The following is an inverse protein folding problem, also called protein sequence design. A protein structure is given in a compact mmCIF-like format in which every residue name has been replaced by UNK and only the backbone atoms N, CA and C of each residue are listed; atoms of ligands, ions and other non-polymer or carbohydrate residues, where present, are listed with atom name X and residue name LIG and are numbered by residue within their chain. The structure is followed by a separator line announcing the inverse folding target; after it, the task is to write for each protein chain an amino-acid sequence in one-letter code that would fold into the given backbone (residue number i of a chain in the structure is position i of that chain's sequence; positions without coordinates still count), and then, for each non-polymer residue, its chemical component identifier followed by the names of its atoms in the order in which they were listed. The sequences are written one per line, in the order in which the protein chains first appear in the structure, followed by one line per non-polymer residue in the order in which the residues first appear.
data_IF_213423833533
#
_entry.id   IF_213423833533
#
_cell.length_a   1.000
_cell.length_b   1.000
_cell.length_c   1.000
_cell.angle_alpha   90.00
_cell.angle_beta   90.00
_cell.angle_gamma   90.00
#
_symmetry.space_group_name_H-M   'P 1'
#
loop_
_entity.id
_entity.type
_entity.pdbx_description
1 polymer ?
#
# COMPACT_ATOMS: atom_id res chain seq x y z
N UNK A 1 -25.75 70.38 -38.04
CA UNK A 1 -24.46 70.20 -37.85
C UNK A 1 -24.55 69.08 -36.42
N UNK A 2 -24.21 67.88 -37.42
CA UNK A 2 -23.49 66.80 -36.68
C UNK A 2 -23.03 66.17 -37.20
N UNK A 3 -21.59 65.59 -37.05
CA UNK A 3 -20.66 64.59 -37.61
C UNK A 3 -19.51 64.05 -36.64
N UNK A 4 -18.88 63.32 -36.28
CA UNK A 4 -19.40 61.87 -36.86
C UNK A 4 -19.30 60.44 -35.93
N UNK A 5 -18.99 59.48 -36.14
CA UNK A 5 -18.77 58.17 -35.72
C UNK A 5 -17.85 57.83 -34.86
N UNK A 6 -17.87 57.35 -33.79
CA UNK A 6 -16.42 56.21 -33.08
C UNK A 6 -16.83 54.89 -32.51
N UNK A 7 -16.95 53.55 -33.79
CA UNK A 7 -16.91 52.42 -33.36
C UNK A 7 -15.79 52.29 -32.53
N UNK A 8 -16.11 51.35 -31.23
CA UNK A 8 -14.67 50.34 -30.54
C UNK A 8 -15.07 49.21 -31.32
N UNK A 9 -13.68 48.63 -31.45
CA UNK A 9 -13.69 47.34 -31.50
C UNK A 9 -13.30 46.21 -30.55
N UNK A 10 -14.76 44.85 -30.56
CA UNK A 10 -13.85 43.89 -29.78
C UNK A 10 -13.02 43.52 -29.45
N UNK A 11 -11.69 42.97 -28.53
CA UNK A 11 -11.10 42.70 -28.35
C UNK A 11 -11.15 41.06 -28.16
N UNK A 12 -10.74 40.29 -29.75
CA UNK A 12 -10.12 39.20 -29.84
C UNK A 12 -9.09 38.31 -28.84
N UNK A 13 -9.47 37.92 -27.79
CA UNK A 13 -8.10 37.54 -26.70
C UNK A 13 -8.19 36.35 -27.99
N UNK A 14 -6.62 36.71 -28.31
CA UNK A 14 -5.57 35.69 -28.80
C UNK A 14 -5.16 34.34 -28.21
N UNK A 15 -4.86 33.20 -29.68
CA UNK A 15 -4.63 31.78 -29.04
C UNK A 15 -3.06 31.56 -28.81
N UNK A 16 -3.03 31.43 -28.35
CA UNK A 16 -1.23 31.14 -27.91
C UNK A 16 -0.44 30.16 -28.98
N UNK A 17 0.17 30.93 -29.32
CA UNK A 17 1.01 29.89 -30.32
C UNK A 17 2.29 28.63 -29.68
N UNK A 18 1.51 27.67 -30.40
CA UNK A 18 2.11 26.20 -30.13
C UNK A 18 3.22 26.41 -31.03
N UNK A 19 4.31 27.24 -30.41
CA UNK A 19 5.72 26.98 -31.10
C UNK A 19 6.40 25.66 -31.41
N UNK A 20 6.96 25.29 -32.62
CA UNK A 20 7.71 23.72 -32.02
C UNK A 20 9.38 24.14 -31.76
N UNK A 21 9.74 23.25 -31.45
CA UNK A 21 11.39 23.00 -30.93
C UNK A 21 12.57 23.55 -31.85
N UNK A 22 12.18 24.08 -32.76
CA UNK A 22 13.48 24.83 -34.23
C UNK A 22 13.32 26.32 -33.69
N UNK A 23 11.92 26.86 -32.84
CA UNK A 23 11.48 28.11 -32.76
C UNK A 23 12.62 28.82 -31.79
N UNK A 24 12.84 28.13 -30.80
CA UNK A 24 13.55 28.60 -29.60
C UNK A 24 15.75 28.96 -29.67
N UNK A 25 16.07 28.74 -31.27
CA UNK A 25 17.52 29.35 -31.22
C UNK A 25 17.52 30.83 -31.41
N UNK A 26 16.33 31.21 -31.50
CA UNK A 26 15.92 32.86 -31.79
C UNK A 26 15.05 33.93 -30.89
N UNK A 27 14.78 32.82 -29.82
CA UNK A 27 13.98 33.68 -28.57
C UNK A 27 14.75 34.65 -27.85
N UNK A 28 14.35 35.89 -27.74
CA UNK A 28 15.05 37.36 -26.82
C UNK A 28 15.54 36.83 -25.89
N UNK A 29 16.15 36.94 -25.26
CA UNK A 29 16.91 36.63 -23.96
C UNK A 29 16.11 37.07 -22.72
N UNK A 30 15.70 38.28 -22.68
CA UNK A 30 14.91 38.68 -21.90
C UNK A 30 13.43 37.83 -21.82
N UNK A 31 13.11 37.11 -23.25
CA UNK A 31 11.53 36.51 -22.97
C UNK A 31 11.78 34.91 -22.29
N UNK A 32 12.97 34.78 -22.62
CA UNK A 32 13.59 33.24 -22.00
C UNK A 32 13.75 33.50 -20.59
N UNK A 33 14.16 34.63 -20.19
CA UNK A 33 14.37 34.37 -18.75
C UNK A 33 12.83 34.82 -17.75
N UNK A 34 11.79 35.78 -18.70
CA UNK A 34 10.76 35.66 -18.30
C UNK A 34 9.70 33.93 -18.31
N UNK A 35 9.88 33.42 -19.32
CA UNK A 35 9.58 32.10 -19.85
C UNK A 35 10.20 30.92 -18.50
N UNK A 36 11.43 31.47 -18.23
CA UNK A 36 12.50 30.32 -17.01
C UNK A 36 11.60 30.73 -15.53
N UNK A 37 11.39 32.10 -15.33
CA UNK A 37 11.18 32.69 -14.44
C UNK A 37 9.44 32.06 -13.94
N UNK A 38 8.28 32.06 -14.83
CA UNK A 38 7.50 31.54 -15.17
C UNK A 38 7.15 29.88 -14.71
N UNK A 39 8.15 29.20 -15.24
CA UNK A 39 7.95 27.83 -14.85
C UNK A 39 8.65 27.35 -13.67
N UNK A 40 9.43 28.68 -13.06
CA UNK A 40 9.85 28.17 -11.67
C UNK A 40 8.54 28.83 -10.62
N UNK A 41 8.21 29.53 -11.15
CA UNK A 41 7.20 29.94 -10.47
C UNK A 41 5.99 29.20 -10.07
N UNK A 42 5.47 28.04 -11.13
CA UNK A 42 4.65 27.22 -10.86
C UNK A 42 4.53 26.06 -10.15
N UNK A 43 5.32 26.17 -8.43
CA UNK A 43 5.46 25.23 -8.11
C UNK A 43 4.37 25.20 -6.97
N UNK A 44 3.42 24.30 -7.87
CA UNK A 44 1.95 23.29 -7.41
C UNK A 44 1.38 22.64 -8.53
N UNK A 45 2.14 22.33 -9.01
CA UNK A 45 1.28 21.12 -10.45
C UNK A 45 0.82 19.90 -9.79
N UNK A 46 -0.48 19.95 -9.63
CA UNK A 46 -1.22 18.84 -9.33
C UNK A 46 -0.80 17.89 -10.59
N UNK A 47 -0.09 16.97 -10.17
CA UNK A 47 0.14 15.54 -10.87
C UNK A 47 -1.03 15.29 -11.86
N UNK A 48 -1.02 15.70 -12.72
CA UNK A 48 -1.83 15.16 -13.91
C UNK A 48 -1.44 13.89 -13.64
N UNK A 49 -2.68 12.59 -14.06
CA UNK A 49 -2.36 11.02 -13.92
C UNK A 49 -2.24 11.28 -15.73
N UNK A 50 -1.16 10.31 -15.60
CA UNK A 50 -0.59 9.97 -17.58
C UNK A 50 -2.12 9.71 -18.10
N UNK A 51 -1.89 10.04 -19.01
CA UNK A 51 -3.02 8.84 -20.15
C UNK A 51 -3.30 7.35 -19.84
N UNK A 52 -4.17 6.97 -19.90
CA UNK A 52 -4.34 5.46 -19.11
C UNK A 52 -3.84 4.64 -20.10
N UNK A 53 -2.74 3.28 -19.93
CA UNK A 53 -2.40 2.73 -21.20
C UNK A 53 -3.46 1.85 -21.49
N UNK A 54 -2.91 1.31 -22.71
CA UNK A 54 -3.49 0.09 -23.64
C UNK A 54 -3.17 -0.83 -23.47
N UNK A 55 -3.60 -2.45 -23.51
CA UNK A 55 -3.28 -3.32 -23.26
C UNK A 55 -4.14 -4.40 -24.30
N UNK A 56 -3.51 -4.97 -25.10
CA UNK A 56 -4.49 -5.62 -25.89
C UNK A 56 -6.05 -5.11 -26.68
N UNK A 57 -5.62 -3.31 -27.17
CA UNK A 57 -7.12 -2.98 -26.94
C UNK A 57 -7.67 -2.29 -26.48
N UNK A 58 -7.71 -2.53 -25.55
CA UNK A 58 -8.18 -1.95 -24.45
C UNK A 58 -7.67 -0.90 -22.85
N UNK A 59 -8.58 -0.26 -22.86
CA UNK A 59 -8.17 1.02 -22.23
C UNK A 59 -7.97 0.79 -20.85
N UNK A 60 -7.11 0.59 -19.96
CA UNK A 60 -6.92 0.56 -18.25
C UNK A 60 -6.84 1.57 -17.46
N UNK A 61 -7.99 1.59 -16.77
CA UNK A 61 -8.36 2.08 -15.83
C UNK A 61 -7.49 2.77 -14.26
N UNK A 62 -7.35 4.03 -14.26
CA UNK A 62 -6.27 3.81 -13.32
C UNK A 62 -6.82 3.31 -12.19
N UNK A 63 -6.40 2.26 -11.09
CA UNK A 63 -7.23 2.41 -9.85
C UNK A 63 -5.81 2.37 -8.48
N UNK A 64 -5.94 2.74 -7.25
CA UNK A 64 -5.11 3.04 -6.22
C UNK A 64 -4.86 1.45 -5.93
N UNK A 65 -5.56 0.72 -6.02
CA UNK A 65 -5.18 -0.54 -5.60
C UNK A 65 -5.50 -1.75 -6.58
N UNK A 66 -4.43 -2.74 -6.67
CA UNK A 66 -5.13 -3.87 -7.93
C UNK A 66 -4.56 -5.34 -7.23
N UNK A 67 -5.09 -5.84 -7.49
CA UNK A 67 -4.90 -7.50 -6.67
C UNK A 67 -4.45 -8.24 -8.18
N UNK A 68 -2.91 -9.06 -7.64
CA UNK A 68 -2.41 -10.14 -8.48
C UNK A 68 -1.86 -11.18 -7.23
N UNK A 69 -1.94 -12.41 -8.05
CA UNK A 69 -1.75 -13.63 -7.38
C UNK A 69 -2.00 -13.71 -5.81
N UNK A 70 -3.17 -13.48 -5.78
CA UNK A 70 -3.72 -13.06 -4.13
C UNK A 70 -3.00 -11.55 -3.02
N UNK A 71 -2.29 -11.34 -3.91
CA UNK A 71 -1.56 -10.42 -3.35
C UNK A 71 -2.28 -8.63 -3.56
N UNK A 72 -2.61 -7.54 -2.65
CA UNK A 72 -3.10 -6.57 -3.04
C UNK A 72 -1.82 -5.59 -3.14
N UNK A 73 -1.59 -4.79 -3.93
CA UNK A 73 -0.64 -3.90 -4.40
C UNK A 73 -0.97 -2.77 -4.24
N UNK A 74 -0.90 -1.71 -3.51
CA UNK A 74 -1.36 -0.24 -3.66
C UNK A 74 -0.04 0.47 -4.12
N UNK A 75 -0.54 1.92 -4.62
CA UNK A 75 0.17 2.65 -5.91
C UNK A 75 1.81 2.86 -4.88
N UNK A 76 1.90 3.11 -3.52
CA UNK A 76 2.83 3.21 -3.00
C UNK A 76 3.38 2.44 -2.45
N UNK A 77 3.00 1.03 -2.64
CA UNK A 77 3.41 -0.45 -2.12
C UNK A 77 3.86 -0.57 -0.68
N UNK A 78 2.76 0.43 -0.13
CA UNK A 78 2.77 0.44 1.79
C UNK A 78 2.33 -0.75 2.47
N UNK A 79 1.46 -1.94 1.74
CA UNK A 79 0.78 -3.25 2.02
C UNK A 79 0.12 -2.95 3.34
N UNK A 80 -0.12 -1.26 3.44
CA UNK A 80 -1.35 -1.22 4.90
C UNK A 80 -2.64 -1.98 4.04
N UNK A 81 -3.21 -1.85 2.60
CA UNK A 81 -4.63 -2.39 2.52
C UNK A 81 -4.27 -3.78 2.44
N UNK A 82 -3.35 -4.21 2.04
CA UNK A 82 -3.19 -5.78 1.63
C UNK A 82 -3.02 -6.38 3.36
N UNK A 83 -2.34 -6.04 4.13
CA UNK A 83 -2.33 -6.21 5.72
C UNK A 83 -3.25 -6.83 6.89
N UNK A 84 -4.31 -5.31 6.37
CA UNK A 84 -5.71 -5.25 6.65
C UNK A 84 -6.65 -5.89 6.54
N UNK A 85 -6.14 -6.61 5.61
CA UNK A 85 -7.28 -7.16 4.70
C UNK A 85 -6.77 -9.20 4.91
N UNK A 86 -5.80 -9.26 4.91
CA UNK A 86 -4.78 -10.73 5.28
C UNK A 86 -5.38 -10.53 6.87
N UNK A 87 -5.53 -9.97 8.00
CA UNK A 87 -5.81 -9.89 9.57
C UNK A 87 -7.27 -10.56 9.42
N UNK A 88 -8.31 -9.41 8.47
CA UNK A 88 -9.34 -9.64 8.27
C UNK A 88 -9.93 -11.27 8.27
N UNK A 89 -8.77 -11.72 6.76
CA UNK A 89 -9.24 -12.95 6.56
C UNK A 89 -8.96 -14.21 7.61
N UNK A 90 -7.71 -13.76 8.66
CA UNK A 90 -7.34 -14.69 9.34
C UNK A 90 -8.34 -14.74 10.43
N UNK A 91 -9.00 -13.30 11.12
CA UNK A 91 -9.66 -13.40 12.18
C UNK A 91 -11.17 -14.51 11.92
N UNK A 92 -11.70 -14.07 10.41
CA UNK A 92 -12.97 -14.95 9.96
C UNK A 92 -12.55 -16.36 10.09
N UNK A 93 -11.71 -16.74 9.86
CA UNK A 93 -10.96 -18.45 10.07
C UNK A 93 -10.63 -18.39 11.48
N UNK A 94 -10.74 -17.87 12.55
CA UNK A 94 -9.99 -18.36 13.55
C UNK A 94 -11.39 -17.75 14.24
N UNK A 95 -12.23 -17.55 13.75
CA UNK A 95 -14.05 -17.45 14.57
C UNK A 95 -14.58 -18.96 13.90
N UNK A 96 -13.87 -19.31 12.94
CA UNK A 96 -14.53 -20.76 12.56
C UNK A 96 -14.20 -21.77 13.81
N UNK A 97 -12.72 -21.51 14.00
CA UNK A 97 -11.87 -22.50 14.26
C UNK A 97 -11.99 -22.51 16.16
N UNK A 98 -12.41 -21.16 16.39
CA UNK A 98 -12.61 -20.70 17.99
C UNK A 98 -13.24 -21.88 18.75
N UNK A 99 -14.13 -22.57 18.56
CA UNK A 99 -14.72 -23.77 19.13
C UNK A 99 -13.56 -24.86 19.83
N UNK A 100 -12.26 -24.81 19.12
CA UNK A 100 -11.36 -26.08 19.01
C UNK A 100 -9.99 -24.87 19.48
N UNK A 101 -9.81 -23.57 18.98
CA UNK A 101 -8.90 -23.62 19.46
C UNK A 101 -8.95 -22.25 20.49
N UNK A 102 -10.20 -22.17 21.55
CA UNK A 102 -10.62 -21.08 22.65
C UNK A 102 -9.74 -21.81 23.56
N UNK A 103 -10.13 -20.50 24.77
CA UNK A 103 -9.35 -20.98 25.89
C UNK A 103 -10.08 -22.06 26.49
N UNK A 104 -11.74 -22.35 26.64
CA UNK A 104 -12.98 -22.75 26.55
C UNK A 104 -12.65 -24.55 26.31
N UNK A 105 -11.53 -24.54 24.88
CA UNK A 105 -12.00 -26.09 24.09
C UNK A 105 -10.85 -27.22 25.59
N UNK A 106 -11.53 -27.90 25.50
CA UNK A 106 -10.57 -28.86 25.65
C UNK A 106 -9.40 -29.99 25.20
N UNK A 107 -9.56 -29.30 23.99
CA UNK A 107 -8.21 -29.65 23.44
C UNK A 107 -7.04 -29.39 23.67
N UNK A 108 -5.85 -29.86 23.86
CA UNK A 108 -4.17 -30.05 24.42
C UNK A 108 -3.77 -28.84 24.02
N UNK A 109 -2.71 -28.33 24.66
CA UNK A 109 -1.94 -26.94 24.51
C UNK A 109 -1.22 -27.10 22.68
N UNK A 110 -0.76 -28.45 22.87
CA UNK A 110 0.00 -28.44 21.55
C UNK A 110 -0.52 -28.96 20.37
N UNK A 111 -1.76 -29.25 20.56
CA UNK A 111 -2.67 -29.40 19.43
C UNK A 111 -3.41 -28.06 18.93
N UNK A 112 -3.46 -27.48 20.02
CA UNK A 112 -4.00 -25.86 19.33
C UNK A 112 -2.56 -24.95 18.78
N UNK A 113 -1.24 -25.01 19.31
CA UNK A 113 -0.33 -24.83 18.67
C UNK A 113 0.05 -25.60 17.33
N UNK A 114 -0.54 -26.82 16.94
CA UNK A 114 -0.51 -26.97 15.36
C UNK A 114 -1.49 -26.83 14.76
N UNK A 115 -3.14 -26.59 15.27
CA UNK A 115 -3.44 -25.90 14.52
C UNK A 115 -3.29 -24.56 14.09
N UNK A 116 -2.72 -24.02 14.63
CA UNK A 116 -2.41 -22.21 14.67
C UNK A 116 -1.54 -22.63 13.45
N UNK A 117 -0.47 -23.32 13.83
CA UNK A 117 0.81 -23.14 12.57
C UNK A 117 0.73 -23.84 11.63
N UNK A 118 -0.54 -24.82 11.50
CA UNK A 118 -1.08 -25.57 10.06
C UNK A 118 -1.77 -24.72 9.38
N UNK A 119 -3.01 -23.75 9.87
CA UNK A 119 -3.98 -23.30 9.45
C UNK A 119 -3.87 -22.15 9.27
N UNK A 120 -3.74 -21.28 10.44
CA UNK A 120 -3.63 -20.07 10.74
C UNK A 120 -2.73 -19.04 10.32
N UNK A 121 -1.82 -19.78 10.61
CA UNK A 121 -0.12 -18.98 10.70
C UNK A 121 -0.39 -18.94 8.63
N UNK A 122 -0.13 -19.74 7.74
CA UNK A 122 -0.16 -19.52 6.63
C UNK A 122 -1.23 -18.55 5.55
N UNK A 123 -2.32 -18.12 6.34
CA UNK A 123 -3.06 -17.43 6.20
C UNK A 123 -2.04 -15.60 6.75
N UNK A 124 -1.53 -15.81 7.36
CA UNK A 124 -0.59 -14.36 7.70
C UNK A 124 0.39 -14.08 6.91
N UNK A 125 1.35 -15.71 6.37
CA UNK A 125 2.44 -15.59 6.14
C UNK A 125 2.36 -15.65 4.34
N UNK A 126 1.38 -16.10 3.83
CA UNK A 126 1.63 -16.18 2.06
C UNK A 126 2.04 -14.51 1.90
N UNK A 127 2.72 -14.99 0.73
CA UNK A 127 3.32 -13.56 -0.30
C UNK A 127 4.37 -12.79 1.05
N UNK A 128 4.88 -13.02 1.87
CA UNK A 128 5.67 -12.95 3.14
C UNK A 128 7.11 -12.07 2.56
N UNK A 129 7.64 -12.65 1.73
CA UNK A 129 8.73 -12.52 0.48
C UNK A 129 8.35 -11.26 -0.04
N UNK A 130 7.73 -10.64 -0.13
CA UNK A 130 6.93 -9.52 -1.30
C UNK A 130 7.11 -8.22 -0.47
N UNK A 131 5.79 -8.82 0.51
CA UNK A 131 5.33 -7.72 1.93
C UNK A 131 6.13 -7.57 2.92
N UNK A 132 6.88 -8.18 3.07
CA UNK A 132 7.71 -8.26 4.36
C UNK A 132 8.63 -7.17 4.68
N UNK A 133 8.92 -6.74 3.52
CA UNK A 133 9.73 -5.13 3.94
C UNK A 133 9.03 -4.09 3.89
N UNK A 134 7.55 -4.19 4.16
CA UNK A 134 6.54 -3.15 4.87
C UNK A 134 7.21 -2.98 5.94
N UNK A 135 6.98 -1.07 5.88
CA UNK A 135 6.60 -0.49 7.29
C UNK A 135 7.10 -1.20 8.57
N UNK A 136 7.47 -1.16 9.75
CA UNK A 136 7.22 -2.02 10.88
C UNK A 136 5.86 -1.41 11.17
N UNK A 137 5.03 -0.33 10.98
CA UNK A 137 3.79 0.09 11.80
C UNK A 137 2.76 -1.07 10.90
N UNK A 138 3.25 -1.47 9.76
CA UNK A 138 2.08 -2.18 9.08
C UNK A 138 2.09 -3.48 9.26
N UNK A 139 3.56 -3.99 9.73
CA UNK A 139 4.06 -5.35 10.28
C UNK A 139 3.33 -5.90 11.28
N UNK A 140 2.94 -4.77 12.65
CA UNK A 140 2.56 -4.79 13.64
C UNK A 140 0.75 -5.18 13.67
N UNK A 141 0.67 -5.03 12.43
CA UNK A 141 -1.39 -5.42 12.18
C UNK A 141 -1.40 -6.45 12.69
N UNK A 142 0.10 -7.32 11.97
CA UNK A 142 -0.47 -9.18 11.77
C UNK A 142 0.01 -9.57 13.17
N UNK A 143 1.46 -9.03 13.59
CA UNK A 143 1.88 -9.24 14.70
C UNK A 143 0.83 -9.65 15.71
N UNK A 144 0.51 -8.59 15.80
CA UNK A 144 -1.05 -8.04 17.59
C UNK A 144 -1.94 -9.42 16.90
N UNK A 145 -2.15 -9.87 15.74
CA UNK A 145 -3.64 -10.92 15.49
C UNK A 145 -2.75 -12.43 15.92
N UNK A 146 -1.57 -12.45 15.47
CA UNK A 146 -0.88 -13.61 16.24
C UNK A 146 -0.50 -13.95 17.77
N UNK A 147 -0.10 -12.40 18.55
CA UNK A 147 -0.05 -12.27 20.27
C UNK A 147 -1.15 -12.66 20.64
N UNK A 148 -2.68 -11.96 19.98
CA UNK A 148 -4.14 -12.13 20.23
C UNK A 148 -4.03 -13.52 20.84
N UNK A 149 -3.84 -14.72 19.71
CA UNK A 149 -3.77 -16.17 19.53
C UNK A 149 -3.66 -16.76 20.46
N UNK A 150 -2.31 -16.32 20.04
CA UNK A 150 -1.23 -16.96 20.82
C UNK A 150 -1.60 -17.27 22.49
N UNK A 151 -2.10 -15.76 23.42
CA UNK A 151 -2.11 -15.39 24.05
C UNK A 151 -3.19 -16.08 25.13
N UNK A 152 -4.12 -16.23 24.34
CA UNK A 152 -5.71 -17.25 24.12
C UNK A 152 -5.27 -18.75 24.58
N UNK A 153 -4.65 -19.02 23.57
CA UNK A 153 -4.23 -20.55 23.55
C UNK A 153 -3.61 -20.61 24.50
N UNK A 154 -2.53 -20.35 25.69
CA UNK A 154 -1.33 -19.90 26.57
C UNK A 154 -2.61 -20.08 27.87
N UNK A 155 -3.92 -19.14 27.82
CA UNK A 155 -4.00 -18.26 28.76
C UNK A 155 -3.40 -17.42 29.64
N UNK A 156 -2.58 -16.49 28.89
CA UNK A 156 -1.30 -15.86 29.10
C UNK A 156 -2.08 -14.73 29.72
N UNK A 157 -1.67 -14.22 31.15
CA UNK A 157 -2.16 -13.13 31.96
C UNK A 157 -1.63 -12.20 31.69
N UNK A 158 -2.01 -10.77 31.62
CA UNK A 158 -2.14 -9.49 30.52
C UNK A 158 -0.32 -9.04 31.20
N UNK A 159 0.22 -9.09 32.28
CA UNK A 159 1.40 -8.66 32.84
C UNK A 159 2.53 -9.49 32.10
N UNK A 160 1.92 -10.91 31.69
CA UNK A 160 3.39 -11.45 31.21
C UNK A 160 4.13 -11.13 29.62
N UNK A 161 5.23 -11.32 29.46
CA UNK A 161 5.62 -10.79 28.78
C UNK A 161 5.58 -11.63 27.28
N UNK A 162 5.28 -11.47 26.20
CA UNK A 162 5.30 -11.86 25.04
C UNK A 162 6.72 -13.05 24.74
N UNK A 163 7.68 -12.57 24.42
CA UNK A 163 9.10 -12.98 24.88
C UNK A 163 8.87 -14.39 25.49
N UNK A 164 8.24 -14.23 26.95
CA UNK A 164 8.78 -15.76 27.63
C UNK A 164 7.47 -16.68 27.14
N UNK A 165 6.74 -15.93 27.18
CA UNK A 165 5.25 -16.71 26.10
C UNK A 165 5.88 -18.06 24.69
N UNK A 166 7.06 -16.79 23.73
CA UNK A 166 7.19 -17.80 22.46
C UNK A 166 8.51 -18.31 23.06
N UNK A 167 9.20 -18.16 23.92
CA UNK A 167 10.30 -19.17 24.54
C UNK A 167 9.58 -20.63 25.10
N UNK A 168 9.07 -20.43 25.57
CA UNK A 168 8.07 -21.91 26.22
C UNK A 168 7.07 -22.67 24.94
N UNK A 169 6.76 -21.88 24.21
CA UNK A 169 5.76 -22.63 23.17
C UNK A 169 6.38 -22.82 22.11
N UNK A 170 7.98 -22.31 21.96
CA UNK A 170 8.88 -22.79 20.84
C UNK A 170 8.20 -21.82 19.78
N UNK A 171 7.73 -20.76 19.65
CA UNK A 171 7.46 -20.24 18.39
C UNK A 171 7.88 -19.15 18.22
N UNK A 172 8.35 -18.64 16.89
CA UNK A 172 8.98 -17.62 16.83
C UNK A 172 8.07 -16.19 16.38
N UNK A 173 7.95 -15.10 16.58
CA UNK A 173 7.34 -14.19 16.90
C UNK A 173 7.45 -13.94 14.89
N UNK A 174 5.78 -13.41 14.39
CA UNK A 174 5.50 -13.18 12.85
C UNK A 174 6.96 -12.40 12.00
N UNK A 175 7.42 -11.40 12.71
CA UNK A 175 8.33 -10.75 12.19
C UNK A 175 9.83 -11.74 11.58
N UNK A 176 10.03 -11.93 12.95
CA UNK A 176 11.42 -13.07 12.61
C UNK A 176 11.15 -14.50 11.86
N UNK A 177 9.65 -14.44 11.71
CA UNK A 177 9.34 -15.80 11.07
C UNK A 177 9.21 -15.89 9.43
N UNK A 178 8.68 -14.05 9.23
CA UNK A 178 8.95 -13.93 7.55
C UNK A 178 10.36 -13.56 6.91
N UNK A 179 11.37 -13.09 8.31
CA UNK A 179 12.39 -12.90 7.47
C UNK A 179 13.42 -14.23 7.65
N UNK A 180 13.29 -15.22 8.10
CA UNK A 180 13.45 -16.70 7.61
C UNK A 180 12.84 -17.12 6.46
N UNK A 181 11.43 -16.90 6.22
CA UNK A 181 10.59 -17.30 4.96
C UNK A 181 11.48 -16.72 3.49
N UNK A 182 12.01 -15.01 3.81
CA UNK A 182 12.86 -14.01 3.00
C UNK A 182 13.56 -15.20 2.53
N UNK A 183 14.98 -14.73 3.28
CA UNK A 183 16.30 -15.36 3.25
C UNK A 183 15.47 -16.91 2.46
N UNK A 184 15.24 -18.10 2.81
CA UNK A 184 14.81 -19.34 2.15
C UNK A 184 14.31 -18.89 0.92
N UNK A 185 13.69 -18.12 0.42
CA UNK A 185 13.17 -17.55 -1.16
C UNK A 185 14.02 -17.00 -1.75
N UNK A 186 14.89 -16.32 -0.75
CA UNK A 186 16.09 -15.70 -2.65
C UNK A 186 17.44 -16.63 -1.96
N UNK A 187 17.74 -17.76 -1.30
CA UNK A 187 18.69 -18.34 -1.51
C UNK A 187 18.27 -19.43 -2.52
#
# INVERSE_FOLDING_TARGET
MASPEIFQPIIHYSDSPKKSLLDFREADPLELSFWISKKLSTGSGRKTQPTPPTLYSTQLQWSQSTKYLGLILDKKLTWKQHLTHKRDKFRKALRALYPLIGWNSELNMYNKILLYTAVLRPILTYGSPVWGYAADSNIKIIEVAQNSIIRNIVKADRYTKNSYIYKDIKVLPLKNYIQKLAINFFQ
#
